data_IF_069642498601
#
_entry.id   IF_069642498601
#
_cell.length_a   1.000
_cell.length_b   1.000
_cell.length_c   1.000
_cell.angle_alpha   90.00
_cell.angle_beta   90.00
_cell.angle_gamma   90.00
#
_symmetry.space_group_name_H-M   'P 1'
#
loop_
_entity.id
_entity.type
_entity.pdbx_description
1 polymer ?
#
# COMPACT_ATOMS: atom_id res chain seq x y z
N UNK A 1 -28.42 -42.50 -68.31
CA UNK A 1 -28.78 -42.48 -66.83
C UNK A 1 -27.13 -42.07 -65.61
N UNK A 2 -25.67 -41.71 -66.65
CA UNK A 2 -24.93 -41.17 -65.57
C UNK A 2 -24.49 -40.20 -65.26
N UNK A 3 -25.25 -38.96 -66.36
CA UNK A 3 -24.62 -37.45 -66.07
C UNK A 3 -25.60 -37.45 -64.64
N UNK A 4 -26.97 -37.79 -64.45
CA UNK A 4 -27.61 -37.16 -63.39
C UNK A 4 -26.92 -37.43 -61.76
N UNK A 5 -26.38 -38.28 -61.76
CA UNK A 5 -25.62 -38.77 -60.45
C UNK A 5 -24.11 -37.79 -59.99
N UNK A 6 -23.61 -37.81 -60.88
CA UNK A 6 -23.00 -36.65 -61.14
C UNK A 6 -22.54 -35.12 -60.37
N UNK A 7 -23.91 -34.79 -61.06
CA UNK A 7 -24.60 -33.67 -60.42
C UNK A 7 -25.14 -33.20 -59.11
N UNK A 8 -25.64 -34.42 -58.61
CA UNK A 8 -26.06 -34.28 -57.10
C UNK A 8 -25.17 -34.31 -56.11
N UNK A 9 -23.82 -35.38 -56.52
CA UNK A 9 -22.85 -35.07 -55.38
C UNK A 9 -22.00 -33.74 -55.57
N UNK A 10 -21.95 -33.02 -56.41
CA UNK A 10 -21.42 -31.60 -56.71
C UNK A 10 -22.47 -30.84 -55.86
N UNK A 11 -23.37 -30.60 -56.00
CA UNK A 11 -24.36 -29.92 -54.97
C UNK A 11 -24.30 -29.52 -53.84
N UNK A 12 -24.25 -31.41 -53.49
CA UNK A 12 -23.88 -31.64 -51.69
C UNK A 12 -23.05 -31.12 -50.84
N UNK A 13 -21.62 -31.37 -51.73
CA UNK A 13 -20.41 -31.06 -51.44
C UNK A 13 -20.42 -29.51 -51.56
N UNK A 14 -21.28 -28.35 -52.66
CA UNK A 14 -20.90 -27.04 -51.97
C UNK A 14 -21.45 -26.65 -50.98
N UNK A 15 -22.77 -27.47 -50.48
CA UNK A 15 -23.23 -27.07 -49.67
C UNK A 15 -23.08 -27.47 -48.10
N UNK A 16 -22.04 -28.35 -48.27
CA UNK A 16 -21.68 -29.11 -46.71
C UNK A 16 -20.23 -27.85 -46.68
N UNK A 17 -19.51 -27.50 -47.38
CA UNK A 17 -18.57 -26.50 -47.50
C UNK A 17 -18.96 -25.12 -47.31
N UNK A 18 -20.08 -24.47 -47.91
CA UNK A 18 -20.66 -23.35 -47.34
C UNK A 18 -21.21 -23.31 -45.86
N UNK A 19 -21.88 -24.45 -45.46
CA UNK A 19 -22.11 -24.75 -43.62
C UNK A 19 -21.18 -24.64 -42.83
N UNK A 20 -19.76 -25.07 -43.40
CA UNK A 20 -18.40 -25.52 -42.55
C UNK A 20 -17.73 -24.01 -42.46
N UNK A 21 -17.71 -22.84 -43.29
CA UNK A 21 -17.59 -21.55 -43.61
C UNK A 21 -18.67 -20.95 -42.42
N UNK A 22 -19.50 -21.07 -42.72
CA UNK A 22 -20.53 -20.48 -41.63
C UNK A 22 -20.08 -20.73 -40.29
N UNK A 23 -20.50 -22.11 -40.12
CA UNK A 23 -19.93 -22.37 -38.79
C UNK A 23 -18.92 -21.92 -37.86
N UNK A 24 -17.78 -21.80 -38.95
CA UNK A 24 -16.25 -21.32 -38.72
C UNK A 24 -16.27 -19.77 -38.69
N UNK A 25 -17.00 -18.96 -39.09
CA UNK A 25 -17.46 -17.53 -39.06
C UNK A 25 -17.99 -17.69 -37.96
N UNK A 26 -19.13 -18.34 -37.66
CA UNK A 26 -19.74 -18.07 -36.07
C UNK A 26 -19.15 -18.60 -34.57
N UNK A 27 -18.06 -19.35 -35.07
CA UNK A 27 -17.07 -19.69 -34.06
C UNK A 27 -15.90 -18.85 -34.10
N UNK A 28 -15.45 -18.19 -34.78
CA UNK A 28 -14.73 -17.03 -34.99
C UNK A 28 -15.33 -15.72 -34.09
N UNK A 29 -16.70 -15.51 -34.80
CA UNK A 29 -17.18 -14.35 -34.46
C UNK A 29 -17.44 -14.41 -33.00
N UNK A 30 -18.45 -15.74 -32.47
CA UNK A 30 -18.44 -16.08 -31.24
C UNK A 30 -17.11 -15.74 -29.64
N UNK A 31 -16.27 -16.67 -30.68
CA UNK A 31 -14.76 -16.62 -29.83
C UNK A 31 -13.83 -14.86 -30.05
N UNK A 32 -14.45 -13.79 -30.85
CA UNK A 32 -14.16 -12.83 -30.72
C UNK A 32 -15.45 -11.88 -29.82
N UNK A 33 -16.35 -12.45 -29.36
CA UNK A 33 -17.01 -12.15 -28.44
C UNK A 33 -16.40 -12.38 -26.79
N UNK A 34 -15.44 -12.83 -27.23
CA UNK A 34 -14.44 -13.20 -25.58
C UNK A 34 -14.49 -11.88 -24.74
N UNK A 35 -15.29 -11.60 -23.80
CA UNK A 35 -15.30 -11.38 -22.53
C UNK A 35 -14.34 -9.91 -22.38
N UNK A 36 -15.07 -8.87 -23.25
CA UNK A 36 -14.85 -7.43 -22.83
C UNK A 36 -15.46 -7.74 -21.17
N UNK A 37 -14.84 -7.82 -20.14
CA UNK A 37 -14.99 -7.65 -18.80
C UNK A 37 -15.87 -6.43 -18.65
N UNK A 38 -16.93 -6.26 -18.33
CA UNK A 38 -16.97 -5.25 -18.28
C UNK A 38 -16.66 -4.33 -17.28
N UNK A 39 -16.15 -2.90 -17.93
CA UNK A 39 -15.21 -1.96 -17.06
C UNK A 39 -16.20 -1.49 -16.10
N UNK A 40 -16.13 -1.54 -14.94
CA UNK A 40 -17.13 -0.96 -14.18
C UNK A 40 -16.42 0.47 -13.99
N UNK A 41 -14.90 0.85 -13.24
CA UNK A 41 -14.39 2.30 -12.96
C UNK A 41 -13.24 1.98 -13.83
N UNK A 42 -12.71 3.30 -14.35
CA UNK A 42 -11.49 3.65 -14.75
C UNK A 42 -10.45 4.61 -13.70
N UNK A 43 -9.81 3.81 -13.86
CA UNK A 43 -8.39 4.99 -12.64
C UNK A 43 -7.54 5.47 -13.49
N UNK A 44 -6.95 6.85 -13.66
CA UNK A 44 -5.85 7.37 -13.99
C UNK A 44 -4.70 7.78 -12.85
N UNK A 45 -4.00 7.45 -13.27
CA UNK A 45 -2.60 7.48 -12.38
C UNK A 45 -1.58 8.31 -13.07
N UNK A 46 -0.55 9.10 -12.59
CA UNK A 46 0.52 9.52 -12.98
C UNK A 46 1.46 8.73 -13.82
N UNK A 47 1.56 7.29 -13.01
CA UNK A 47 2.47 6.49 -13.00
C UNK A 47 1.77 5.23 -12.35
N UNK A 48 2.18 3.88 -13.62
CA UNK A 48 1.54 2.67 -13.57
C UNK A 48 2.13 1.41 -12.45
N UNK A 49 3.33 1.63 -12.56
CA UNK A 49 4.15 1.15 -11.03
C UNK A 49 3.50 -0.32 -11.37
N UNK A 50 3.72 -1.15 -12.03
CA UNK A 50 4.20 -2.80 -11.95
C UNK A 50 2.48 -3.34 -11.78
N UNK A 51 1.46 -2.10 -12.01
CA UNK A 51 0.29 -2.74 -12.37
C UNK A 51 0.13 -3.46 -13.28
N UNK A 52 -0.64 -5.14 -13.64
CA UNK A 52 -0.80 -5.65 -14.88
C UNK A 52 -2.27 -5.81 -14.75
N UNK A 53 -2.30 -6.44 -15.89
CA UNK A 53 -3.96 -7.25 -15.88
C UNK A 53 -4.35 -8.11 -15.22
N UNK A 54 -4.91 -8.59 -14.56
CA UNK A 54 -5.17 -9.47 -13.48
C UNK A 54 -4.94 -8.86 -12.10
N UNK A 55 -4.30 -8.00 -11.79
CA UNK A 55 -4.13 -7.39 -10.69
C UNK A 55 -4.86 -7.44 -9.87
N UNK A 56 -4.84 -7.62 -8.64
CA UNK A 56 -5.88 -7.48 -7.55
C UNK A 56 -6.80 -6.05 -6.97
N UNK A 57 -7.53 -5.67 -7.11
CA UNK A 57 -8.38 -4.99 -5.96
C UNK A 57 -8.66 -4.99 -4.83
N UNK A 58 -8.45 -4.29 -3.96
CA UNK A 58 -8.76 -4.68 -2.58
C UNK A 58 -9.38 -3.46 -1.70
N UNK A 59 -9.95 -3.73 -1.00
CA UNK A 59 -11.02 -2.91 -0.12
C UNK A 59 -10.47 -3.91 1.55
N UNK A 60 -10.05 -2.99 2.44
CA UNK A 60 -9.60 -3.16 3.84
C UNK A 60 -8.93 -4.82 3.62
N UNK A 61 -8.08 -4.93 2.91
CA UNK A 61 -7.33 -6.41 2.60
C UNK A 61 -8.71 -7.14 2.02
N UNK A 62 -9.94 -7.26 1.92
CA UNK A 62 -10.63 -7.46 0.91
C UNK A 62 -10.56 -7.88 -0.35
N UNK A 63 -10.43 -9.01 -1.14
CA UNK A 63 -10.53 -8.34 -2.83
C UNK A 63 -12.30 -8.07 -3.62
N UNK A 64 -11.96 -6.69 -3.87
CA UNK A 64 -13.10 -6.56 -4.33
C UNK A 64 -13.53 -6.62 -6.03
N UNK A 65 -12.44 -6.72 -6.71
CA UNK A 65 -11.98 -6.68 -8.13
C UNK A 65 -10.67 -6.91 -8.28
N UNK A 66 -10.77 -6.38 -10.10
CA UNK A 66 -9.44 -7.07 -11.13
C UNK A 66 -9.15 -5.85 -11.64
N UNK A 67 -8.07 -5.38 -11.86
CA UNK A 67 -7.69 -4.97 -13.32
C UNK A 67 -8.06 -5.81 -15.04
N UNK A 68 -8.69 -5.18 -15.32
CA UNK A 68 -9.57 -5.63 -16.76
C UNK A 68 -8.75 -5.00 -18.06
N UNK A 69 -8.01 -4.33 -17.82
CA UNK A 69 -6.78 -3.30 -18.70
C UNK A 69 -6.17 -2.27 -18.17
N UNK A 70 -5.09 -1.77 -18.79
CA UNK A 70 -3.99 -1.13 -18.23
C UNK A 70 -3.66 -0.53 -20.04
N UNK A 71 -3.51 0.55 -19.80
CA UNK A 71 -3.27 2.08 -21.00
C UNK A 71 -2.67 2.55 -20.92
N UNK A 72 -1.52 3.20 -21.88
CA UNK A 72 -1.22 4.52 -21.80
C UNK A 72 -2.06 5.69 -22.09
N UNK A 73 -2.01 6.88 -21.11
CA UNK A 73 -2.84 7.73 -21.96
C UNK A 73 -1.52 8.91 -21.80
N UNK A 74 -1.88 10.10 -22.71
CA UNK A 74 -0.21 11.02 -23.07
C UNK A 74 0.26 11.35 -22.00
N UNK A 75 -0.33 11.41 -20.99
CA UNK A 75 0.51 12.33 -19.87
C UNK A 75 0.59 11.33 -18.07
N UNK A 76 -0.15 10.23 -18.65
CA UNK A 76 0.16 9.17 -16.97
C UNK A 76 -0.36 7.82 -17.57
N UNK A 77 -1.20 6.69 -16.65
CA UNK A 77 -1.37 5.90 -17.30
C UNK A 77 -2.94 4.97 -16.96
N UNK A 78 -4.11 4.94 -17.56
CA UNK A 78 -5.28 4.17 -17.33
C UNK A 78 -5.69 3.46 -17.06
N UNK A 79 -5.84 2.83 -15.73
CA UNK A 79 -5.96 1.48 -15.37
C UNK A 79 -7.44 1.50 -15.15
N UNK A 80 -8.58 0.24 -16.10
CA UNK A 80 -9.90 -0.23 -16.07
C UNK A 80 -10.09 -1.26 -15.33
N UNK A 81 -10.66 -0.87 -14.55
CA UNK A 81 -11.05 -2.06 -13.01
C UNK A 81 -12.65 -2.48 -13.37
N UNK A 82 -12.82 -4.43 -13.21
CA UNK A 82 -13.98 -5.13 -12.97
C UNK A 82 -13.93 -5.20 -11.19
N UNK A 83 -15.42 -4.54 -11.10
CA UNK A 83 -16.00 -4.54 -9.47
C UNK A 83 -16.41 -6.22 -9.50
N UNK A 84 -16.20 -6.39 -8.64
CA UNK A 84 -17.51 -8.09 -7.95
C UNK A 84 -18.28 -6.83 -7.21
N UNK A 85 -19.60 -8.13 -7.35
CA UNK A 85 -20.98 -7.71 -6.47
C UNK A 85 -20.65 -7.89 -5.06
N UNK A 86 -21.01 -7.37 -4.09
CA UNK A 86 -21.78 -6.07 -4.23
C UNK A 86 -21.24 -5.12 -3.74
N UNK A 87 -19.59 -5.10 -3.86
CA UNK A 87 -18.96 -3.97 -3.67
C UNK A 87 -19.02 -2.91 -4.99
N UNK A 88 -19.58 -2.76 -5.94
CA UNK A 88 -20.08 -2.04 -6.65
C UNK A 88 -20.72 -0.57 -6.26
N UNK A 89 -21.74 -0.96 -5.35
CA UNK A 89 -22.52 0.39 -5.10
C UNK A 89 -21.75 1.04 -4.11
N UNK A 90 -20.80 0.68 -3.33
CA UNK A 90 -19.99 1.40 -1.97
C UNK A 90 -18.58 1.82 -2.67
N UNK A 91 -18.23 1.25 -4.17
CA UNK A 91 -16.87 1.95 -4.46
C UNK A 91 -17.18 2.74 -5.46
N UNK A 92 -17.71 3.06 -6.40
CA UNK A 92 -18.66 3.81 -7.47
C UNK A 92 -18.66 4.93 -7.04
N UNK A 93 -19.17 5.57 -5.71
CA UNK A 93 -19.23 6.55 -4.63
C UNK A 93 -18.13 8.10 -5.14
N UNK A 94 -18.47 9.18 -5.42
CA UNK A 94 -17.82 10.76 -5.28
C UNK A 94 -17.46 10.23 -3.63
N UNK A 95 -15.73 10.74 -3.87
CA UNK A 95 -14.68 10.69 -2.84
C UNK A 95 -14.34 9.28 -2.25
N UNK A 96 -14.77 8.21 -3.14
CA UNK A 96 -13.75 6.91 -3.31
C UNK A 96 -12.43 7.30 -3.68
N UNK A 97 -11.55 6.68 -2.77
CA UNK A 97 -10.05 7.12 -3.02
C UNK A 97 -9.39 5.29 -3.19
N UNK A 98 -8.61 5.56 -4.43
CA UNK A 98 -7.87 4.80 -4.90
C UNK A 98 -6.17 4.89 -5.08
N UNK A 99 -5.58 4.07 -4.97
CA UNK A 99 -3.97 4.14 -4.76
C UNK A 99 -3.36 2.69 -5.12
N UNK A 100 -1.98 2.72 -5.62
CA UNK A 100 -1.31 1.46 -5.61
C UNK A 100 -0.69 1.30 -4.74
N UNK A 101 -0.51 -0.29 -4.02
CA UNK A 101 -0.04 -0.15 -2.71
C UNK A 101 1.34 -0.66 -3.18
N UNK A 102 1.97 -0.10 -2.10
CA UNK A 102 3.87 0.04 -2.58
C UNK A 102 4.42 -0.79 -1.27
N UNK A 103 4.24 -1.72 -1.08
CA UNK A 103 5.29 -2.21 0.27
C UNK A 103 6.19 -2.24 0.47
N UNK A 104 7.27 -1.45 1.21
CA UNK A 104 8.50 -0.60 1.19
C UNK A 104 8.98 -1.52 1.52
N UNK A 105 9.38 -2.60 1.19
CA UNK A 105 10.43 -4.20 1.18
C UNK A 105 10.72 -4.32 -0.10
N UNK A 106 11.38 -3.27 -0.77
CA UNK A 106 12.14 -3.45 -1.73
C UNK A 106 13.72 -3.40 -1.20
N UNK A 107 14.30 -4.30 -0.88
CA UNK A 107 15.56 -5.21 -1.36
C UNK A 107 15.77 -5.48 -0.03
N UNK A 108 15.89 -7.19 -0.24
CA UNK A 108 16.68 -8.27 0.12
C UNK A 108 17.99 -8.41 -0.90
N UNK A 109 19.13 -7.68 -1.25
CA UNK A 109 20.11 -7.99 -1.78
C UNK A 109 20.28 -9.40 -1.30
N UNK A 110 19.77 -10.48 -1.87
CA UNK A 110 20.46 -11.66 -2.10
C UNK A 110 20.61 -12.71 -3.11
N UNK A 111 21.43 -12.07 -3.95
CA UNK A 111 21.78 -12.62 -5.85
C UNK A 111 20.84 -14.10 -5.82
N UNK A 112 20.31 -13.97 -6.70
CA UNK A 112 19.46 -15.44 -7.47
C UNK A 112 18.65 -15.44 -6.91
N UNK A 113 17.06 -15.24 -7.60
CA UNK A 113 16.11 -15.61 -8.48
C UNK A 113 15.43 -14.62 -8.86
N UNK A 114 15.02 -14.87 -10.49
CA UNK A 114 14.36 -14.16 -11.77
C UNK A 114 12.30 -14.52 -11.06
N UNK A 115 12.60 -13.94 -9.89
CA UNK A 115 10.84 -13.90 -9.47
C UNK A 115 10.57 -13.33 -8.36
N UNK A 116 10.13 -12.16 -8.20
CA UNK A 116 9.44 -11.24 -7.55
C UNK A 116 9.03 -10.21 -8.33
N UNK A 117 8.08 -10.97 -9.93
CA UNK A 117 7.00 -9.70 -9.96
C UNK A 117 5.41 -9.47 -9.22
N UNK A 118 5.77 -9.49 -8.06
CA UNK A 118 4.56 -9.89 -7.73
C UNK A 118 3.61 -8.85 -8.17
N UNK A 119 2.29 -9.28 -8.29
CA UNK A 119 1.56 -7.86 -9.43
C UNK A 119 0.93 -6.86 -8.25
N UNK A 120 1.28 -5.81 -8.47
CA UNK A 120 1.10 -4.93 -7.37
C UNK A 120 -0.75 -4.15 -7.36
N UNK A 121 -0.92 -4.43 -5.89
CA UNK A 121 -1.92 -4.51 -5.96
C UNK A 121 -2.84 -2.90 -5.64
N UNK A 122 -4.60 -2.81 -6.27
CA UNK A 122 -4.67 -1.70 -6.45
C UNK A 122 -5.28 -1.39 -5.16
N UNK A 123 -5.35 -0.85 -4.06
CA UNK A 123 -6.29 -0.67 -2.19
C UNK A 123 -7.39 0.80 -2.81
N UNK A 124 -8.42 0.58 -2.28
CA UNK A 124 -9.59 1.09 -2.55
C UNK A 124 -10.22 1.18 -0.66
N UNK A 125 -9.86 2.80 -0.87
CA UNK A 125 -10.72 3.35 0.40
C UNK A 125 -12.33 3.68 0.00
N UNK A 126 -13.88 3.86 0.67
CA UNK A 126 -14.94 4.47 0.18
C UNK A 126 -15.19 5.14 0.50
N UNK A 127 -15.87 5.86 -0.45
CA UNK A 127 -16.24 7.37 0.05
C UNK A 127 -17.72 7.22 0.33
N UNK A 128 -18.03 8.62 1.05
CA UNK A 128 -19.68 8.58 1.55
C UNK A 128 -20.22 8.07 1.09
N UNK A 129 -21.37 7.41 1.65
CA UNK A 129 -22.66 6.31 0.83
C UNK A 129 -23.30 7.25 0.40
N UNK A 130 -23.66 8.42 0.53
CA UNK A 130 -24.55 9.39 -0.33
C UNK A 130 -23.98 10.14 -1.73
N UNK A 131 -22.85 10.01 -2.15
CA UNK A 131 -21.90 10.46 -2.93
C UNK A 131 -22.35 10.08 -4.26
N UNK A 132 -22.67 11.15 -5.09
CA UNK A 132 -23.14 10.76 -6.70
C UNK A 132 -22.05 9.31 -7.13
N UNK A 133 -22.89 8.64 -8.16
CA UNK A 133 -22.16 7.46 -8.81
C UNK A 133 -21.26 7.76 -9.81
N UNK A 134 -20.27 7.45 -9.57
CA UNK A 134 -18.80 7.81 -10.29
C UNK A 134 -18.14 6.73 -11.21
N UNK A 135 -17.38 6.94 -12.29
CA UNK A 135 -16.88 5.99 -12.71
C UNK A 135 -15.64 6.22 -12.97
N UNK A 136 -14.98 7.20 -13.29
CA UNK A 136 -14.22 7.41 -13.47
C UNK A 136 -13.55 8.52 -12.50
N UNK A 137 -11.61 8.20 -11.61
CA UNK A 137 -11.59 8.29 -10.67
C UNK A 137 -10.05 8.58 -11.51
N UNK A 138 -9.74 9.70 -10.31
CA UNK A 138 -7.95 9.87 -10.37
C UNK A 138 -6.99 8.88 -9.32
N UNK A 139 -6.66 8.86 -9.54
CA UNK A 139 -5.85 7.86 -8.12
C UNK A 139 -5.05 8.40 -7.60
N UNK A 140 -4.52 8.35 -6.24
CA UNK A 140 -3.48 8.53 -5.31
C UNK A 140 -2.01 8.18 -5.47
N UNK A 141 -1.35 9.24 -5.70
CA UNK A 141 0.36 8.42 -5.68
C UNK A 141 0.42 7.95 -3.87
N UNK A 142 -0.22 8.57 -3.06
CA UNK A 142 0.38 7.77 -1.22
C UNK A 142 -1.00 7.33 -0.80
N UNK A 143 -0.75 6.50 -0.15
CA UNK A 143 -2.22 5.88 0.47
C UNK A 143 -3.10 6.93 1.83
N UNK A 144 -4.07 6.83 1.12
CA UNK A 144 -4.52 7.79 2.33
C UNK A 144 -4.19 7.80 3.66
N UNK A 145 -3.74 9.18 4.92
CA UNK A 145 -3.42 8.73 6.38
C UNK A 145 -4.68 7.54 6.90
N UNK A 146 -5.74 8.20 6.65
CA UNK A 146 -6.95 7.51 7.35
C UNK A 146 -7.32 5.96 7.24
N UNK A 147 -6.76 5.63 5.69
CA UNK A 147 -7.15 4.26 5.47
C UNK A 147 -6.07 3.07 5.82
N UNK A 148 -4.93 3.67 6.54
CA UNK A 148 -4.24 3.34 7.63
C UNK A 148 -4.38 3.03 9.22
N UNK A 149 -5.59 3.24 9.11
CA UNK A 149 -5.95 3.10 10.81
C UNK A 149 -6.85 2.10 10.94
N UNK A 150 -6.95 1.55 11.79
CA UNK A 150 -7.56 0.20 12.23
C UNK A 150 -8.06 0.68 13.32
N UNK A 151 -9.57 0.06 13.79
CA UNK A 151 -10.10 0.75 15.19
C UNK A 151 -9.61 0.69 16.74
N UNK A 152 -9.38 1.46 17.54
CA UNK A 152 -8.55 1.19 18.46
C UNK A 152 -6.77 1.49 18.02
N UNK A 153 -5.99 1.69 17.10
CA UNK A 153 -4.77 2.69 16.98
C UNK A 153 -5.10 3.96 17.69
N UNK A 154 -4.00 4.28 18.50
CA UNK A 154 -3.43 5.54 18.88
C UNK A 154 -2.51 6.47 17.78
N UNK A 155 -3.21 7.45 17.08
CA UNK A 155 -2.77 8.33 16.32
C UNK A 155 -2.01 9.32 17.34
N UNK A 156 -0.83 10.07 16.92
CA UNK A 156 -0.13 10.67 17.81
C UNK A 156 0.62 11.87 16.30
N UNK A 157 0.94 12.71 16.71
CA UNK A 157 1.66 14.18 15.86
C UNK A 157 2.96 14.35 17.10
N UNK A 158 4.29 13.85 16.12
CA UNK A 158 5.08 14.12 16.54
C UNK A 158 6.05 15.58 16.00
N UNK A 159 6.72 15.94 16.74
CA UNK A 159 7.21 17.12 16.29
C UNK A 159 8.76 17.39 16.37
N UNK A 160 9.56 17.74 15.90
CA UNK A 160 10.80 18.02 16.02
C UNK A 160 11.16 19.37 15.18
N UNK A 161 12.75 20.01 15.47
CA UNK A 161 13.08 21.24 14.87
C UNK A 161 13.76 20.65 13.70
N UNK A 162 13.96 19.57 12.40
CA UNK A 162 14.26 19.03 11.76
C UNK A 162 13.45 17.90 11.22
N UNK A 163 13.87 16.96 10.12
CA UNK A 163 13.01 15.62 9.74
C UNK A 163 13.56 14.70 9.98
N UNK A 164 15.40 14.71 9.97
CA UNK A 164 15.94 13.68 11.21
C UNK A 164 15.10 12.44 10.77
N UNK A 165 15.23 11.82 11.70
CA UNK A 165 14.64 10.41 11.71
C UNK A 165 12.92 10.34 11.32
N UNK A 166 12.12 11.57 11.65
CA UNK A 166 10.61 11.16 11.13
C UNK A 166 10.52 11.56 9.62
N UNK A 167 10.29 10.34 8.76
CA UNK A 167 10.17 10.20 7.69
C UNK A 167 8.85 8.94 7.65
N UNK A 168 8.63 9.65 6.20
CA UNK A 168 7.07 8.50 5.92
C UNK A 168 7.96 7.16 6.03
N UNK A 169 6.98 5.99 6.88
CA UNK A 169 7.46 4.48 6.96
C UNK A 169 8.58 4.81 7.98
N UNK A 170 9.01 5.55 8.63
CA UNK A 170 10.20 4.83 9.82
C UNK A 170 9.34 4.70 10.48
N UNK A 171 10.03 3.36 11.31
CA UNK A 171 9.56 3.05 12.82
C UNK A 171 9.46 3.81 13.67
N UNK A 172 8.45 3.42 15.00
CA UNK A 172 7.99 4.10 16.25
C UNK A 172 8.71 2.82 16.83
N UNK A 173 9.80 2.80 17.66
CA UNK A 173 10.10 1.54 18.40
C UNK A 173 9.75 1.25 19.75
N UNK A 174 10.08 0.87 20.69
CA UNK A 174 9.76 0.65 22.00
C UNK A 174 10.96 -0.50 22.63
N UNK A 175 11.85 -0.29 23.22
CA UNK A 175 12.96 -0.97 23.68
C UNK A 175 13.51 -1.99 22.28
N UNK A 176 13.39 -0.67 21.09
CA UNK A 176 13.92 -1.48 19.69
C UNK A 176 12.55 -3.00 19.10
N UNK A 177 12.00 -2.93 19.39
CA UNK A 177 10.59 -3.57 19.46
C UNK A 177 9.43 -2.72 18.39
N UNK A 178 9.71 -2.48 17.39
CA UNK A 178 8.42 -2.25 16.30
C UNK A 178 6.85 -2.39 16.48
N UNK A 179 6.55 -0.83 17.52
CA UNK A 179 5.14 -0.74 17.54
C UNK A 179 4.15 0.39 16.87
N UNK A 180 5.15 0.52 15.93
CA UNK A 180 3.95 1.99 15.17
C UNK A 180 5.04 2.07 13.64
N UNK A 181 4.44 3.62 13.15
CA UNK A 181 5.11 3.55 12.12
C UNK A 181 4.62 5.10 11.58
N UNK A 182 5.76 6.01 11.29
CA UNK A 182 5.56 7.18 10.43
C UNK A 182 4.55 7.59 9.58
N UNK A 183 3.35 7.91 9.25
CA UNK A 183 2.53 8.18 8.18
C UNK A 183 2.60 9.13 7.29
N UNK A 184 3.19 9.98 7.72
CA UNK A 184 3.32 11.09 7.22
C UNK A 184 4.03 12.35 7.22
N UNK A 185 4.62 13.11 6.92
CA UNK A 185 5.52 14.17 7.26
C UNK A 185 5.57 15.43 6.18
N UNK A 186 5.09 16.46 7.41
CA UNK A 186 5.14 17.71 6.63
C UNK A 186 5.57 19.05 7.67
N UNK A 187 5.64 19.75 6.71
CA UNK A 187 6.29 21.31 7.77
C UNK A 187 5.06 21.91 8.95
N UNK A 188 5.17 22.31 10.09
CA UNK A 188 4.48 22.84 10.34
C UNK A 188 3.92 24.15 9.45
N UNK A 189 2.98 24.59 10.10
CA UNK A 189 1.52 26.13 9.11
C UNK A 189 2.86 27.03 9.45
N UNK A 190 3.94 27.55 10.70
CA UNK A 190 4.41 28.55 10.65
C UNK A 190 5.84 28.52 10.58
N UNK A 191 6.83 27.14 9.53
CA UNK A 191 7.55 26.84 8.96
C UNK A 191 8.45 26.61 10.15
N UNK A 192 8.31 26.60 11.34
CA UNK A 192 8.84 26.43 12.37
C UNK A 192 9.59 25.36 12.95
N UNK A 193 8.85 24.13 12.29
CA UNK A 193 9.17 22.74 12.98
C UNK A 193 8.44 21.81 11.58
N UNK A 194 8.93 20.29 12.23
CA UNK A 194 8.52 19.29 11.11
C UNK A 194 7.75 18.68 11.92
N UNK A 195 6.25 18.06 12.12
CA UNK A 195 5.14 17.83 12.18
C UNK A 195 5.26 16.50 11.78
N UNK A 196 4.91 15.23 12.13
CA UNK A 196 4.83 13.95 11.68
C UNK A 196 3.87 13.11 12.31
N UNK A 197 2.91 12.72 11.23
CA UNK A 197 1.85 12.03 12.21
C UNK A 197 2.29 10.59 11.90
N UNK A 198 2.02 9.79 13.01
CA UNK A 198 2.34 8.74 13.78
C UNK A 198 1.26 7.55 14.17
N UNK A 199 1.46 6.68 14.05
CA UNK A 199 0.34 5.82 14.24
C UNK A 199 0.88 4.38 14.93
N UNK A 200 0.76 4.24 16.30
CA UNK A 200 0.64 3.00 17.20
C UNK A 200 -0.07 1.96 16.90
N UNK A 201 0.03 0.97 16.95
CA UNK A 201 -0.52 0.09 17.10
C UNK A 201 -1.56 -0.27 17.99
N UNK A 202 -2.93 -0.54 17.94
CA UNK A 202 -3.91 -1.06 19.00
C UNK A 202 -3.54 -1.89 20.60
N UNK A 203 -2.56 -2.87 19.81
CA UNK A 203 -1.85 -3.18 20.89
C UNK A 203 -0.93 -3.05 21.98
N UNK A 204 -0.20 -2.06 21.42
CA UNK A 204 0.70 -1.01 22.17
C UNK A 204 0.75 0.47 22.66
N UNK A 205 -1.08 0.77 22.10
CA UNK A 205 -1.55 2.07 22.40
C UNK A 205 -1.04 2.28 24.12
N UNK A 206 -1.39 1.25 25.04
CA UNK A 206 -1.19 1.46 26.17
C UNK A 206 0.19 1.75 27.06
N UNK A 207 1.19 1.29 25.89
CA UNK A 207 2.82 2.19 26.42
C UNK A 207 2.80 3.66 26.08
N UNK A 208 2.05 4.07 25.57
CA UNK A 208 2.15 5.86 25.48
C UNK A 208 1.25 6.57 26.55
N UNK A 209 2.31 7.06 27.01
CA UNK A 209 1.32 8.13 28.34
C UNK A 209 2.00 9.64 28.16
N UNK A 210 1.41 10.54 28.72
CA UNK A 210 1.55 11.93 28.64
C UNK A 210 3.18 12.13 29.29
N UNK A 211 3.68 11.61 30.39
CA UNK A 211 5.07 11.53 30.48
C UNK A 211 5.86 10.98 29.42
N UNK A 212 5.45 10.29 28.57
CA UNK A 212 6.58 9.46 27.82
C UNK A 212 7.21 10.30 27.21
N UNK A 213 8.63 9.67 26.77
CA UNK A 213 9.26 10.60 26.12
C UNK A 213 9.90 10.05 24.26
N UNK A 214 10.01 11.02 23.35
CA UNK A 214 10.43 10.43 22.12
C UNK A 214 11.93 11.00 21.54
N UNK A 215 12.46 9.51 21.35
CA UNK A 215 13.78 10.59 20.78
C UNK A 215 14.29 10.08 19.22
N UNK A 216 14.88 10.65 18.99
CA UNK A 216 15.73 10.01 17.78
C UNK A 216 16.48 8.18 18.04
N UNK A 217 16.09 7.53 16.88
CA UNK A 217 16.87 6.13 17.45
C UNK A 217 18.19 6.15 16.33
N UNK A 218 19.29 6.56 16.93
CA UNK A 218 20.37 6.95 16.26
C UNK A 218 20.96 5.37 15.99
N UNK A 219 21.76 5.34 14.93
CA UNK A 219 22.85 4.30 14.69
C UNK A 219 23.81 4.68 15.90
N UNK A 220 23.67 2.84 16.30
CA UNK A 220 24.77 2.41 17.10
C UNK A 220 26.09 3.74 17.17
N UNK A 221 26.39 4.33 17.91
CA UNK A 221 27.96 5.47 18.30
C UNK A 221 28.66 3.95 18.86
N UNK A 222 29.44 3.62 17.24
CA UNK A 222 30.41 2.48 17.99
C UNK A 222 31.95 3.45 18.26
N UNK A 223 32.08 3.99 19.05
CA UNK A 223 33.33 4.73 19.44
C UNK A 223 34.64 3.73 19.16
N UNK A 224 34.58 4.17 18.01
CA UNK A 224 35.82 2.77 17.78
C UNK A 224 37.27 3.72 17.52
N UNK A 225 37.40 3.21 19.08
CA UNK A 225 39.25 3.69 19.19
C UNK A 225 39.98 2.28 18.09
N UNK A 226 40.93 3.29 17.22
CA UNK A 226 41.82 3.08 16.68
C UNK A 226 42.19 1.83 16.34
N UNK A 227 42.09 0.36 16.50
CA UNK A 227 42.76 -0.83 16.19
C UNK A 227 41.68 -2.21 15.73
N UNK A 228 41.49 -1.68 14.66
CA UNK A 228 41.06 -3.35 13.60
C UNK A 228 39.76 -3.56 13.59
N UNK A 229 39.09 -3.15 12.36
CA UNK A 229 37.42 -3.50 11.61
C UNK A 229 37.84 -3.43 10.14
N UNK A 230 38.01 -4.14 9.58
CA UNK A 230 38.46 -4.42 8.30
C UNK A 230 37.09 -5.30 7.61
N UNK A 231 36.22 -5.69 8.25
CA UNK A 231 35.87 -7.36 8.25
C UNK A 231 34.10 -7.31 8.77
N UNK A 232 33.62 -6.09 8.63
CA UNK A 232 32.15 -6.28 8.94
C UNK A 232 31.10 -5.17 8.37
N UNK A 233 32.11 -4.61 7.20
CA UNK A 233 31.32 -3.91 6.52
C UNK A 233 30.19 -4.17 5.40
N UNK A 234 29.86 -5.11 5.07
CA UNK A 234 29.20 -5.64 3.86
C UNK A 234 27.84 -6.45 4.73
N UNK A 235 27.66 -6.09 5.93
CA UNK A 235 26.66 -6.26 6.95
C UNK A 235 25.88 -5.28 7.17
N UNK A 236 26.27 -3.90 7.22
CA UNK A 236 26.00 -2.82 7.76
C UNK A 236 25.11 -2.03 6.89
N UNK A 237 25.05 -2.24 5.75
CA UNK A 237 23.49 -2.10 5.23
C UNK A 237 22.12 -2.23 5.16
N UNK A 238 22.09 -3.04 5.93
CA UNK A 238 20.72 -3.76 6.68
C UNK A 238 20.57 -2.82 7.57
N UNK A 239 21.60 -1.87 8.58
CA UNK A 239 21.00 -1.32 9.54
C UNK A 239 20.55 0.16 9.31
N UNK A 240 19.08 0.00 9.30
CA UNK A 240 18.84 1.68 9.91
C UNK A 240 18.28 2.27 8.50
N UNK A 241 16.74 1.75 8.24
CA UNK A 241 15.46 2.63 8.02
C UNK A 241 15.69 3.25 9.62
N UNK A 242 16.34 5.03 9.55
CA UNK A 242 16.16 5.75 10.79
C UNK A 242 14.60 5.87 11.45
N UNK A 243 14.69 6.00 12.78
CA UNK A 243 13.35 5.66 13.54
C UNK A 243 13.51 6.38 14.69
N UNK A 244 12.52 6.37 15.50
CA UNK A 244 11.70 7.36 16.75
C UNK A 244 11.98 6.50 18.23
N UNK A 245 12.74 6.50 18.98
CA UNK A 245 12.46 5.84 20.30
C UNK A 245 11.48 5.81 21.19
N UNK A 246 10.78 5.22 21.74
CA UNK A 246 9.60 5.73 22.83
C UNK A 246 10.01 5.46 23.79
N UNK A 247 9.84 5.91 25.20
CA UNK A 247 10.44 5.48 26.71
C UNK A 247 9.29 6.26 27.23
N UNK A 248 8.89 5.18 28.35
CA UNK A 248 7.93 5.42 29.56
C UNK A 248 8.66 5.44 30.90
N UNK A 249 8.32 6.40 31.75
CA UNK A 249 8.79 6.33 33.06
C UNK A 249 8.32 5.44 33.93
N UNK A 250 9.37 5.09 34.86
CA UNK A 250 8.60 4.38 35.76
C UNK A 250 7.23 3.86 36.42
N UNK A 251 7.12 5.66 37.25
CA UNK A 251 5.56 5.71 37.45
C UNK A 251 5.32 6.54 36.38
N UNK A 252 4.44 5.21 35.28
CA UNK A 252 4.02 5.76 34.02
C UNK A 252 2.77 7.23 34.59
N UNK A 253 2.70 7.71 33.79
CA UNK A 253 1.24 8.91 33.80
C UNK A 253 0.02 8.29 33.24
N UNK A 254 -0.93 9.13 33.07
CA UNK A 254 -2.32 8.97 32.32
C UNK A 254 -2.11 8.23 30.68
N UNK A 255 -3.21 7.79 30.19
CA UNK A 255 -3.10 7.46 29.06
C UNK A 255 -3.25 8.74 27.52
N UNK A 256 -2.67 9.20 27.17
CA UNK A 256 -2.94 10.00 26.36
C UNK A 256 -4.31 9.67 25.76
N UNK A 257 -4.63 10.35 24.69
CA UNK A 257 -5.93 10.78 24.17
C UNK A 257 -5.34 10.61 22.47
N UNK A 258 -5.93 10.54 21.55
CA UNK A 258 -6.10 10.50 20.39
C UNK A 258 -5.64 12.07 19.85
N UNK A 259 -4.54 11.90 18.92
CA UNK A 259 -3.58 13.06 18.17
C UNK A 259 -2.85 13.67 19.16
N UNK A 260 -2.40 13.43 20.80
CA UNK A 260 -1.63 13.94 21.15
C UNK A 260 0.02 14.45 20.70
N UNK A 261 0.48 15.35 21.12
CA UNK A 261 1.34 15.73 20.59
C UNK A 261 2.37 15.57 21.49
N UNK A 262 3.93 15.00 20.97
CA UNK A 262 4.91 15.07 21.12
C UNK A 262 6.32 15.70 20.43
N UNK A 263 7.28 15.99 21.68
CA UNK A 263 8.38 16.52 20.49
C UNK A 263 9.57 15.14 20.71
N UNK A 264 9.87 15.26 20.08
CA UNK A 264 11.22 14.02 19.20
C UNK A 264 12.57 14.85 19.84
N UNK A 265 13.05 14.05 21.18
CA UNK A 265 14.41 14.68 20.99
C UNK A 265 15.63 13.86 20.00
N UNK A 266 16.33 14.56 20.32
CA UNK A 266 17.69 14.29 19.49
C UNK A 266 18.35 12.65 19.73
N UNK A 267 18.73 12.67 20.95
CA UNK A 267 19.28 11.93 21.96
C UNK A 267 18.29 11.07 23.25
N UNK A 268 19.03 9.94 23.19
CA UNK A 268 18.33 9.30 24.80
C UNK A 268 18.99 10.11 26.08
N UNK A 269 18.23 10.92 26.60
CA UNK A 269 18.66 11.19 27.72
C UNK A 269 19.02 9.62 28.83
N UNK A 270 20.22 9.56 29.65
CA UNK A 270 21.16 8.48 30.18
C UNK A 270 19.50 8.26 31.63
N UNK A 271 19.23 8.72 31.87
CA UNK A 271 17.70 8.97 33.11
C UNK A 271 16.81 7.83 32.68
N UNK A 272 16.59 8.08 31.09
CA UNK A 272 15.26 7.40 30.19
C UNK A 272 15.88 5.78 30.11
N UNK A 273 16.93 5.93 29.76
CA UNK A 273 17.70 4.31 29.64
C UNK A 273 17.23 3.21 30.60
N UNK A 274 17.89 3.75 31.84
CA UNK A 274 17.14 2.84 33.42
C UNK A 274 15.91 3.14 33.31
N UNK A 275 14.79 3.16 32.62
CA UNK A 275 13.21 2.89 33.44
C UNK A 275 12.57 1.96 32.55
N UNK A 276 12.09 0.67 33.79
CA UNK A 276 11.59 -0.41 33.02
C UNK A 276 10.23 -0.62 33.48
N UNK A 277 9.24 0.67 33.33
CA UNK A 277 7.70 0.31 33.91
C UNK A 277 7.21 -0.93 33.65
N UNK A 278 6.29 -1.10 34.26
CA UNK A 278 5.11 -2.27 34.03
C UNK A 278 3.50 -2.07 33.83
N UNK A 279 4.03 -2.01 32.11
CA UNK A 279 2.54 -1.57 31.63
C UNK A 279 1.93 -2.48 31.05
N UNK A 280 0.54 -3.55 31.13
CA UNK A 280 -0.11 -4.22 30.69
C UNK A 280 -0.34 -4.06 29.06
N UNK A 281 0.16 -4.56 28.39
CA UNK A 281 -0.57 -4.40 26.38
C UNK A 281 -1.99 -4.91 26.47
N UNK A 282 -2.49 -4.15 25.24
CA UNK A 282 -4.25 -4.48 25.44
C UNK A 282 -3.62 -5.70 24.11
N UNK A 283 -4.97 -6.87 24.52
CA UNK A 283 -5.30 -8.13 23.86
C UNK A 283 -5.65 -7.64 22.11
#
# INVERSE_FOLDING_TARGET
>A
MKKQLTSLLGSTYVSIGFCLLVLFGVIWVLGSLGERSATDVTITFDQGHGVGVGGEVRCRGIVVGRVSDVKLDGEGVQIDVSLALPSRSLLMREGTRWWIDRPMIEWSGVGGLDGAFSDRVIEVDPGLSEGAIVRGFKGLDEPPVLSQYQPGDLPLTLTASKRGSLQRGASVLYRGVRIGTILETNLAEDATSVEARTLIERRFAPLVRDNSRFYEAGVIDLDLGFTGLRARLDSLETLMVGGVSLVTPDAPGERVDPDARFVVEAEENDDWAAWRPRIPLAD
#
